data_IF_854320646079
#
_entry.id   IF_854320646079
#
_cell.length_a   1.000
_cell.length_b   1.000
_cell.length_c   1.000
_cell.angle_alpha   90.00
_cell.angle_beta   90.00
_cell.angle_gamma   90.00
#
_symmetry.space_group_name_H-M   'P 1'
#
loop_
_entity.id
_entity.type
_entity.pdbx_description
1 polymer ?
#
# COMPACT_ATOMS: atom_id res chain seq x y z
N UNK A 1 86.70 -51.83 16.47
CA UNK A 1 85.70 -50.83 16.61
C UNK A 1 84.87 -50.58 17.58
N UNK A 2 84.75 -51.12 18.72
CA UNK A 2 84.56 -50.18 20.18
C UNK A 2 85.48 -49.71 20.66
N UNK A 3 87.26 -50.03 20.08
CA UNK A 3 88.03 -49.08 20.77
C UNK A 3 87.95 -47.98 20.50
N UNK A 4 88.00 -47.96 19.31
CA UNK A 4 87.70 -46.44 18.61
C UNK A 4 86.68 -45.18 19.36
N UNK A 5 85.64 -46.09 19.67
CA UNK A 5 84.61 -45.35 20.75
C UNK A 5 84.66 -44.97 22.22
N UNK A 6 85.60 -45.92 22.48
CA UNK A 6 86.13 -45.65 24.33
C UNK A 6 86.95 -44.49 23.87
N UNK A 7 88.18 -44.72 22.94
CA UNK A 7 89.03 -43.36 23.13
C UNK A 7 89.05 -41.77 22.94
N UNK A 8 87.90 -41.71 21.81
CA UNK A 8 87.51 -40.82 21.69
C UNK A 8 86.27 -39.72 23.05
N UNK A 9 85.47 -40.66 23.83
CA UNK A 9 85.03 -40.29 24.97
C UNK A 9 86.32 -40.05 25.70
N UNK A 10 87.00 -40.48 26.20
CA UNK A 10 88.02 -40.18 27.22
C UNK A 10 88.98 -38.71 27.26
N UNK A 11 89.16 -38.62 25.47
CA UNK A 11 90.07 -37.34 25.23
C UNK A 11 89.04 -36.29 25.24
N UNK A 12 87.71 -35.80 25.46
CA UNK A 12 86.69 -35.22 25.40
C UNK A 12 87.37 -33.93 26.80
N UNK A 13 87.73 -32.41 26.79
CA UNK A 13 88.45 -31.98 27.66
C UNK A 13 87.35 -31.31 28.60
N UNK A 14 85.51 -31.91 28.23
CA UNK A 14 84.30 -31.52 28.67
C UNK A 14 83.77 -32.96 29.48
N UNK A 15 83.14 -33.46 30.44
CA UNK A 15 82.92 -34.69 31.12
C UNK A 15 81.63 -34.91 30.17
N UNK A 16 81.64 -35.63 30.23
CA UNK A 16 80.40 -36.57 29.55
C UNK A 16 78.82 -35.88 29.62
N UNK A 17 78.87 -35.78 30.82
CA UNK A 17 77.55 -35.22 31.39
C UNK A 17 77.65 -33.55 31.16
N UNK A 18 77.85 -32.61 30.82
CA UNK A 18 78.46 -31.37 30.75
C UNK A 18 77.98 -31.16 29.45
N UNK A 19 78.33 -32.02 28.06
CA UNK A 19 77.72 -32.13 26.86
C UNK A 19 76.14 -32.43 27.05
N UNK A 20 76.25 -33.72 27.47
CA UNK A 20 74.57 -33.80 27.38
C UNK A 20 73.46 -33.14 28.31
N UNK A 21 73.95 -32.42 29.14
CA UNK A 21 73.63 -31.19 30.23
C UNK A 21 73.11 -30.38 29.21
N UNK A 22 74.34 -29.42 27.92
CA UNK A 22 74.29 -28.70 26.99
C UNK A 22 73.54 -28.54 26.54
N UNK A 23 73.36 -30.13 25.66
CA UNK A 23 72.24 -30.39 24.45
C UNK A 23 70.66 -30.66 24.92
N UNK A 24 70.49 -31.10 26.46
CA UNK A 24 69.18 -30.93 27.13
C UNK A 24 68.92 -29.54 27.36
N UNK A 25 70.14 -28.47 27.47
CA UNK A 25 69.48 -26.92 28.22
C UNK A 25 68.97 -26.03 26.61
N UNK A 26 69.98 -26.61 25.38
CA UNK A 26 69.94 -26.16 23.97
C UNK A 26 68.39 -26.95 23.80
N UNK A 27 68.58 -28.08 23.66
CA UNK A 27 67.10 -28.62 23.30
C UNK A 27 65.30 -27.41 24.36
N UNK A 28 65.10 -27.38 25.59
CA UNK A 28 64.81 -27.00 26.84
C UNK A 28 64.69 -25.30 25.96
N UNK A 29 65.24 -24.44 25.21
CA UNK A 29 65.19 -23.18 24.94
C UNK A 29 64.55 -23.79 23.85
N UNK A 30 65.19 -23.94 22.89
CA UNK A 30 64.16 -24.32 21.31
C UNK A 30 62.68 -24.49 21.87
N UNK A 31 62.47 -25.02 22.53
CA UNK A 31 61.08 -25.42 22.91
C UNK A 31 60.18 -24.44 23.23
N UNK A 32 60.76 -23.97 24.49
CA UNK A 32 60.56 -22.49 24.92
C UNK A 32 60.45 -21.32 23.70
N UNK A 33 61.42 -21.13 23.48
CA UNK A 33 61.00 -19.94 22.33
C UNK A 33 60.04 -20.58 21.15
N UNK A 34 59.96 -21.52 20.71
CA UNK A 34 58.89 -22.55 19.68
C UNK A 34 57.47 -22.22 20.42
N UNK A 35 57.57 -22.31 21.79
CA UNK A 35 56.29 -22.23 22.25
C UNK A 35 55.61 -20.66 22.39
N UNK A 36 56.62 -19.48 22.76
CA UNK A 36 56.94 -18.14 22.73
C UNK A 36 56.42 -17.84 21.45
N UNK A 37 56.64 -18.49 20.36
CA UNK A 37 56.19 -17.88 19.11
C UNK A 37 54.79 -18.00 18.62
N UNK A 38 54.58 -19.51 19.07
CA UNK A 38 53.19 -20.21 18.56
C UNK A 38 51.69 -19.02 19.39
N UNK A 39 52.14 -18.75 20.94
CA UNK A 39 51.20 -18.10 21.64
C UNK A 39 51.16 -17.15 20.85
N UNK A 40 52.11 -16.07 20.22
CA UNK A 40 52.12 -14.53 19.80
C UNK A 40 51.42 -14.46 18.28
N UNK A 41 51.83 -15.69 17.86
CA UNK A 41 50.78 -15.89 16.19
C UNK A 41 49.78 -16.19 16.82
N UNK A 42 48.93 -16.86 17.90
CA UNK A 42 47.82 -17.54 17.90
C UNK A 42 47.14 -16.10 18.72
N UNK A 43 47.60 -15.32 19.30
CA UNK A 43 46.83 -13.66 19.98
C UNK A 43 47.02 -12.78 18.93
N UNK A 44 48.10 -12.77 17.67
CA UNK A 44 47.95 -11.90 17.05
C UNK A 44 46.97 -12.28 15.50
N UNK A 45 47.11 -13.87 15.56
CA UNK A 45 45.86 -14.19 14.40
C UNK A 45 44.31 -13.89 15.22
N UNK A 46 44.39 -14.39 16.59
CA UNK A 46 43.05 -14.13 17.23
C UNK A 46 42.38 -12.80 16.78
N UNK A 47 43.19 -12.09 17.79
CA UNK A 47 43.00 -10.34 17.32
C UNK A 47 42.76 -9.89 16.06
N UNK A 48 43.08 -10.43 15.45
CA UNK A 48 42.95 -9.96 13.78
C UNK A 48 41.82 -10.00 13.36
N UNK A 49 41.30 -11.42 13.63
CA UNK A 49 40.02 -12.05 13.56
C UNK A 49 39.02 -11.06 14.58
N UNK A 50 38.89 -11.07 15.62
CA UNK A 50 38.16 -10.02 16.11
C UNK A 50 37.78 -8.96 16.13
N UNK A 51 39.19 -8.54 15.43
CA UNK A 51 38.69 -6.68 14.73
C UNK A 51 37.99 -6.90 13.45
N UNK A 52 38.28 -8.02 12.60
CA UNK A 52 37.45 -8.14 11.46
C UNK A 52 35.60 -8.33 12.09
N UNK A 53 35.73 -9.32 12.76
CA UNK A 53 34.76 -9.74 12.80
C UNK A 53 33.18 -8.14 13.68
N UNK A 54 34.33 -7.82 14.43
CA UNK A 54 33.94 -6.60 15.03
C UNK A 54 33.65 -5.16 13.72
N UNK A 55 34.18 -5.29 13.10
CA UNK A 55 34.13 -4.45 11.86
C UNK A 55 32.71 -4.98 11.07
N UNK A 56 33.09 -6.28 10.93
CA UNK A 56 31.23 -6.93 9.77
C UNK A 56 30.24 -6.81 10.69
N UNK A 57 30.03 -7.03 12.26
CA UNK A 57 28.91 -7.15 12.94
C UNK A 57 28.62 -5.03 13.11
N UNK A 58 29.64 -4.52 12.93
CA UNK A 58 29.29 -3.08 12.84
C UNK A 58 28.57 -2.36 11.90
N UNK A 59 29.01 -3.18 10.78
CA UNK A 59 28.00 -2.60 9.09
C UNK A 59 26.91 -3.39 9.05
N UNK A 60 27.05 -4.93 9.33
CA UNK A 60 25.22 -5.39 9.52
C UNK A 60 24.66 -4.50 10.59
N UNK A 61 24.66 -4.39 11.67
CA UNK A 61 23.98 -3.48 12.21
C UNK A 61 24.05 -2.12 11.58
N UNK A 62 25.14 -1.14 10.65
CA UNK A 62 24.30 0.17 10.21
C UNK A 62 23.69 -0.24 8.96
N UNK A 63 23.41 -1.41 8.46
CA UNK A 63 22.45 -1.86 7.51
C UNK A 63 21.34 -2.38 8.01
N UNK A 64 20.96 -2.71 8.82
CA UNK A 64 20.15 -3.45 9.74
C UNK A 64 19.10 -1.94 9.74
N UNK A 65 19.75 -1.27 10.85
CA UNK A 65 19.41 0.27 10.87
C UNK A 65 18.68 0.96 10.04
N UNK A 66 19.62 1.25 8.57
CA UNK A 66 18.73 1.67 6.97
C UNK A 66 17.62 0.56 6.96
N UNK A 67 18.00 -0.37 6.86
CA UNK A 67 16.05 -1.27 6.82
C UNK A 67 15.45 -1.38 7.35
N UNK A 68 15.42 -0.81 8.84
CA UNK A 68 14.81 -0.66 9.30
C UNK A 68 13.51 0.77 9.20
N UNK A 69 14.56 1.48 8.69
CA UNK A 69 14.25 3.54 8.42
C UNK A 69 13.37 3.02 6.72
N UNK A 70 13.62 2.49 5.96
CA UNK A 70 13.23 1.98 4.76
C UNK A 70 11.89 1.69 5.21
N UNK A 71 11.50 -0.01 5.41
CA UNK A 71 10.42 -0.38 5.88
C UNK A 71 9.49 0.72 6.63
N UNK A 72 10.14 1.38 7.94
CA UNK A 72 9.41 2.66 8.22
C UNK A 72 8.77 3.03 6.93
N UNK A 73 9.58 3.84 6.23
CA UNK A 73 8.63 4.92 5.19
C UNK A 73 8.19 4.09 4.51
N UNK A 74 7.83 2.98 4.04
CA UNK A 74 7.21 1.83 3.42
C UNK A 74 6.09 1.77 3.91
N UNK A 75 5.90 1.22 5.37
CA UNK A 75 4.53 0.66 6.01
C UNK A 75 4.11 2.07 5.89
N UNK A 76 4.35 3.37 6.30
CA UNK A 76 3.77 4.90 6.67
C UNK A 76 3.02 5.11 5.44
N UNK A 77 3.98 4.75 3.96
CA UNK A 77 3.29 5.52 2.62
C UNK A 77 2.10 4.59 2.39
N UNK A 78 2.18 2.97 2.92
CA UNK A 78 1.41 1.67 2.44
C UNK A 78 -0.30 2.35 3.33
N UNK A 79 0.12 2.73 4.72
CA UNK A 79 -0.62 3.67 5.73
C UNK A 79 -1.43 4.81 4.93
N UNK A 80 -1.14 5.53 4.93
CA UNK A 80 -1.54 6.66 3.72
C UNK A 80 -2.15 6.68 2.80
N UNK A 81 -1.38 5.36 2.08
CA UNK A 81 -2.39 4.65 0.19
C UNK A 81 -4.23 4.46 0.98
N UNK A 82 -3.73 3.20 2.02
CA UNK A 82 -4.91 3.01 2.48
C UNK A 82 -5.65 3.61 2.74
N UNK A 83 -5.20 5.02 3.83
CA UNK A 83 -6.32 5.58 4.08
C UNK A 83 -7.30 6.77 2.96
N UNK A 84 -6.51 7.06 1.95
CA UNK A 84 -6.46 7.67 0.62
C UNK A 84 -7.69 6.79 -0.13
N UNK A 85 -7.29 5.86 -0.21
CA UNK A 85 -8.61 4.89 -1.15
C UNK A 85 -9.47 4.83 -0.63
N UNK A 86 -9.64 4.85 1.11
CA UNK A 86 -10.82 4.44 1.41
C UNK A 86 -11.61 5.59 1.50
N UNK A 87 -10.55 7.24 1.72
CA UNK A 87 -11.23 8.26 1.50
C UNK A 87 -12.03 8.82 0.48
N UNK A 88 -11.44 8.22 -0.89
CA UNK A 88 -11.95 8.07 -2.23
C UNK A 88 -13.44 7.53 -2.20
N UNK A 89 -13.15 6.08 -1.87
CA UNK A 89 -14.28 4.84 -1.96
C UNK A 89 -15.41 5.62 -1.16
N UNK A 90 -15.49 6.34 -0.15
CA UNK A 90 -16.18 6.98 1.06
C UNK A 90 -17.35 8.43 -0.02
N UNK A 91 -16.12 9.09 -0.40
CA UNK A 91 -16.62 10.44 -1.31
C UNK A 91 -17.19 9.88 -2.57
N UNK A 92 -16.50 9.28 -3.54
CA UNK A 92 -17.47 8.78 -4.25
C UNK A 92 -19.42 8.38 -3.91
N UNK A 93 -19.48 7.58 -2.93
CA UNK A 93 -20.57 6.98 -2.56
C UNK A 93 -21.42 8.38 -2.24
N UNK A 94 -20.81 8.57 -1.20
CA UNK A 94 -21.70 10.35 -1.03
C UNK A 94 -21.88 10.99 -1.81
N UNK A 95 -21.33 11.29 -2.91
CA UNK A 95 -21.72 12.13 -3.73
C UNK A 95 -23.11 11.28 -5.25
N UNK A 96 -22.52 9.85 -5.29
CA UNK A 96 -23.61 8.82 -5.79
C UNK A 96 -24.68 9.35 -4.99
N UNK A 97 -24.87 9.04 -4.04
CA UNK A 97 -26.19 9.06 -3.21
C UNK A 97 -26.94 10.25 -2.94
N UNK A 98 -26.42 11.32 -2.91
CA UNK A 98 -26.58 12.43 -3.28
C UNK A 98 -27.18 12.71 -4.84
N UNK A 99 -26.60 12.33 -5.39
CA UNK A 99 -26.96 12.51 -6.93
C UNK A 99 -28.23 11.96 -6.91
N UNK A 100 -28.69 10.79 -6.77
CA UNK A 100 -29.52 9.56 -7.05
C UNK A 100 -30.48 10.25 -6.09
N UNK A 101 -30.65 10.44 -4.59
CA UNK A 101 -31.24 11.50 -3.83
C UNK A 101 -32.29 12.88 -4.41
N UNK A 102 -31.51 13.47 -4.85
CA UNK A 102 -31.63 14.83 -5.74
C UNK A 102 -32.59 14.48 -7.15
N UNK A 103 -32.72 13.41 -7.53
CA UNK A 103 -33.30 13.56 -8.67
C UNK A 103 -34.39 12.14 -8.66
N UNK A 104 -34.94 11.64 -7.51
CA UNK A 104 -35.90 11.10 -7.39
C UNK A 104 -37.04 11.98 -6.62
N UNK A 105 -38.10 12.39 -7.63
CA UNK A 105 -39.32 12.67 -7.52
C UNK A 105 -39.68 13.91 -6.86
N UNK A 106 -38.88 14.97 -6.28
CA UNK A 106 -39.10 16.18 -5.86
C UNK A 106 -39.91 17.13 -6.45
N UNK A 107 -39.66 17.63 -8.09
CA UNK A 107 -39.62 18.11 -9.11
C UNK A 107 -41.39 18.16 -9.83
N UNK A 108 -41.47 16.54 -9.48
CA UNK A 108 -43.13 16.47 -10.48
C UNK A 108 -44.43 17.12 -9.90
N UNK A 109 -44.43 17.66 -8.60
CA UNK A 109 -45.41 18.55 -7.67
C UNK A 109 -45.27 19.99 -7.94
N UNK A 110 -43.89 20.26 -9.37
CA UNK A 110 -43.90 21.81 -8.81
C UNK A 110 -43.65 21.91 -10.57
N UNK A 111 -43.65 21.03 -11.54
CA UNK A 111 -43.07 21.14 -12.82
C UNK A 111 -43.90 22.14 -13.64
N UNK A 112 -44.82 23.27 -13.12
CA UNK A 112 -45.23 24.06 -13.67
C UNK A 112 -44.50 25.29 -13.57
N UNK A 113 -43.69 25.44 -12.88
CA UNK A 113 -42.63 26.63 -12.03
C UNK A 113 -40.82 26.53 -13.02
N UNK A 114 -40.90 27.11 -13.90
CA UNK A 114 -39.75 27.14 -14.33
C UNK A 114 -38.35 27.63 -13.35
N UNK A 115 -38.63 28.52 -12.31
CA UNK A 115 -37.58 28.97 -11.47
C UNK A 115 -36.85 27.67 -11.12
N UNK A 116 -37.72 26.95 -10.39
CA UNK A 116 -37.39 25.56 -9.76
C UNK A 116 -36.98 24.55 -10.87
N UNK A 117 -37.39 24.74 -11.95
CA UNK A 117 -37.05 23.87 -13.06
C UNK A 117 -35.65 23.71 -13.15
N UNK A 118 -35.37 25.58 -13.37
CA UNK A 118 -33.54 25.88 -13.75
C UNK A 118 -32.62 25.44 -12.36
N UNK A 119 -33.30 25.73 -10.71
CA UNK A 119 -32.33 25.49 -10.13
C UNK A 119 -32.08 23.82 -10.03
N UNK A 120 -32.64 22.76 -10.63
CA UNK A 120 -32.71 21.73 -11.04
C UNK A 120 -31.79 21.17 -11.59
N UNK A 121 -31.83 21.69 -12.81
CA UNK A 121 -30.83 21.36 -13.79
C UNK A 121 -29.63 21.85 -13.61
N UNK A 122 -29.29 23.13 -12.70
CA UNK A 122 -27.96 23.66 -12.09
C UNK A 122 -27.59 22.38 -10.96
N UNK A 123 -28.67 21.77 -10.12
CA UNK A 123 -28.14 21.33 -9.22
C UNK A 123 -27.71 19.57 -9.89
N UNK A 124 -28.53 19.01 -10.73
CA UNK A 124 -27.40 18.20 -11.85
C UNK A 124 -26.64 18.26 -11.87
N UNK A 125 -26.09 19.91 -12.81
CA UNK A 125 -24.62 19.77 -13.30
C UNK A 125 -24.05 19.88 -11.93
N UNK A 126 -24.22 20.24 -10.97
CA UNK A 126 -23.47 20.66 -9.99
C UNK A 126 -22.56 18.98 -9.44
N UNK A 127 -24.17 18.18 -9.41
CA UNK A 127 -23.69 16.22 -8.93
C UNK A 127 -23.09 15.94 -9.81
N UNK A 128 -23.13 15.88 -11.41
CA UNK A 128 -22.67 15.40 -12.21
C UNK A 128 -20.96 15.67 -12.15
N UNK A 129 -20.84 17.10 -12.10
CA UNK A 129 -19.20 16.86 -11.98
C UNK A 129 -18.82 16.55 -10.76
N UNK A 130 -19.55 16.56 -9.31
CA UNK A 130 -18.74 16.15 -8.30
C UNK A 130 -18.89 15.01 -8.22
N UNK A 131 -19.67 13.82 -9.02
CA UNK A 131 -19.52 12.37 -9.24
C UNK A 131 -18.55 12.31 -9.95
N UNK A 132 -17.90 12.79 -10.88
CA UNK A 132 -17.12 12.48 -11.83
C UNK A 132 -16.01 12.91 -11.34
N UNK A 133 -15.68 13.94 -10.70
CA UNK A 133 -14.52 14.24 -9.72
C UNK A 133 -13.86 12.97 -8.84
N UNK A 134 -14.56 12.51 -8.21
CA UNK A 134 -14.79 11.53 -7.07
C UNK A 134 -14.54 10.14 -7.90
N UNK A 135 -15.32 9.89 -9.05
CA UNK A 135 -15.15 9.21 -9.94
C UNK A 135 -12.85 8.70 -10.23
N UNK A 136 -13.02 9.93 -10.82
CA UNK A 136 -11.54 10.19 -11.22
C UNK A 136 -10.42 9.48 -9.97
N UNK A 137 -10.68 10.52 -8.58
CA UNK A 137 -10.03 10.15 -7.43
C UNK A 137 -9.85 8.49 -7.68
N UNK A 138 -11.31 8.21 -7.21
CA UNK A 138 -11.25 6.92 -6.94
C UNK A 138 -10.61 6.05 -7.68
N UNK A 139 -10.47 6.19 -9.01
CA UNK A 139 -9.73 5.21 -9.50
C UNK A 139 -8.07 5.56 -9.88
N UNK A 140 -7.35 6.07 -9.11
CA UNK A 140 -6.22 6.51 -8.99
C UNK A 140 -6.01 5.48 -7.74
N UNK A 141 -6.28 4.71 -7.47
CA UNK A 141 -5.85 4.04 -5.83
C UNK A 141 -6.49 2.79 -5.99
N UNK A 142 -7.13 2.71 -6.59
CA UNK A 142 -7.77 0.64 -7.31
C UNK A 142 -7.21 0.33 -8.28
N UNK A 143 -6.86 -0.70 -8.78
CA UNK A 143 -6.38 -1.27 -9.68
C UNK A 143 -7.08 -2.58 -10.38
N UNK A 144 -7.89 -2.74 -9.99
CA UNK A 144 -9.17 -3.97 -10.23
C UNK A 144 -10.01 -3.65 -11.09
N UNK A 145 -9.93 -3.99 -12.30
CA UNK A 145 -10.33 -4.03 -13.53
C UNK A 145 -11.78 -4.18 -13.56
N UNK A 146 -12.25 -5.36 -12.57
CA UNK A 146 -13.65 -5.35 -12.57
C UNK A 146 -13.91 -4.31 -11.69
N UNK A 147 -13.75 -4.08 -10.46
CA UNK A 147 -14.32 -2.94 -9.73
C UNK A 147 -14.26 -1.65 -10.89
N UNK A 148 -13.24 -1.23 -11.25
CA UNK A 148 -13.53 -0.26 -12.36
C UNK A 148 -14.65 0.07 -13.42
N UNK A 149 -14.69 -1.44 -13.90
CA UNK A 149 -15.89 -1.75 -14.90
C UNK A 149 -17.19 -1.80 -14.60
N UNK A 150 -17.66 -2.45 -13.57
CA UNK A 150 -18.64 -2.40 -12.89
C UNK A 150 -19.39 -0.24 -12.28
N UNK A 151 -17.67 0.43 -11.61
CA UNK A 151 -18.10 1.62 -11.73
C UNK A 151 -18.05 2.04 -13.25
N UNK A 152 -17.84 2.54 -13.99
CA UNK A 152 -18.17 2.82 -15.08
C UNK A 152 -19.47 2.44 -15.45
N UNK A 153 -19.82 1.29 -15.75
CA UNK A 153 -21.10 0.73 -16.21
C UNK A 153 -22.39 1.70 -14.94
N UNK A 154 -22.01 1.74 -13.69
CA UNK A 154 -22.80 2.23 -12.66
C UNK A 154 -23.18 3.69 -13.56
N UNK A 155 -21.62 4.73 -13.75
CA UNK A 155 -21.67 5.55 -13.71
C UNK A 155 -22.78 5.96 -15.37
N UNK A 156 -22.37 5.30 -16.19
CA UNK A 156 -23.03 5.31 -17.47
C UNK A 156 -24.41 5.25 -17.56
N UNK A 157 -24.96 4.37 -17.03
CA UNK A 157 -26.12 3.83 -17.23
C UNK A 157 -27.09 5.17 -16.11
N UNK A 158 -26.79 5.45 -14.84
CA UNK A 158 -26.54 6.76 -14.35
C UNK A 158 -27.12 8.41 -15.08
N UNK A 159 -25.68 8.50 -16.19
CA UNK A 159 -25.67 9.36 -16.41
C UNK A 159 -27.08 9.56 -17.80
N UNK A 160 -27.35 8.43 -18.70
CA UNK A 160 -27.89 7.83 -19.56
C UNK A 160 -29.78 8.57 -18.91
N UNK A 161 -30.38 7.69 -17.55
CA UNK A 161 -31.23 8.39 -17.08
C UNK A 161 -31.36 9.85 -16.81
N UNK A 162 -29.96 10.46 -16.55
CA UNK A 162 -30.01 11.87 -16.27
C UNK A 162 -30.09 12.56 -17.53
N UNK A 163 -29.88 12.29 -18.47
CA UNK A 163 -29.65 12.96 -19.77
C UNK A 163 -30.98 13.16 -20.10
N UNK A 164 -31.59 11.85 -20.22
CA UNK A 164 -33.19 11.56 -20.51
C UNK A 164 -34.00 12.82 -19.55
N UNK A 165 -33.94 13.00 -18.30
CA UNK A 165 -34.11 14.08 -17.49
C UNK A 165 -33.87 15.35 -17.99
N UNK A 166 -33.00 15.65 -18.04
CA UNK A 166 -32.92 17.31 -18.51
C UNK A 166 -33.28 17.43 -19.47
N UNK A 167 -33.58 16.35 -20.81
CA UNK A 167 -34.34 16.83 -21.73
C UNK A 167 -35.70 16.70 -21.57
N UNK A 168 -36.45 16.49 -20.82
CA UNK A 168 -37.35 16.22 -20.20
C UNK A 168 -37.97 17.46 -19.49
N UNK A 169 -37.21 18.33 -18.94
CA UNK A 169 -37.25 19.30 -17.77
C UNK A 169 -37.40 20.54 -18.94
N UNK A 170 -36.55 20.54 -19.93
CA UNK A 170 -36.39 21.48 -20.85
C UNK A 170 -37.55 21.37 -21.71
N UNK A 171 -38.24 20.29 -22.70
CA UNK A 171 -39.34 20.37 -22.84
C UNK A 171 -41.07 20.86 -21.72
N UNK A 172 -40.93 20.45 -20.69
CA UNK A 172 -41.57 21.20 -20.00
C UNK A 172 -41.50 22.75 -19.74
N UNK A 173 -40.11 23.02 -19.88
CA UNK A 173 -39.87 24.66 -19.79
C UNK A 173 -41.01 24.87 -20.73
N UNK A 174 -40.20 24.24 -21.84
CA UNK A 174 -41.09 25.09 -23.33
C UNK A 174 -42.24 24.83 -23.01
N UNK A 175 -42.90 23.83 -22.70
CA UNK A 175 -44.69 24.01 -22.45
C UNK A 175 -44.95 25.96 -22.02
N UNK A 176 -44.55 25.13 -20.40
CA UNK A 176 -44.57 26.22 -19.48
C UNK A 176 -44.63 27.67 -20.06
N UNK A 177 -43.81 28.02 -20.99
CA UNK A 177 -43.22 29.42 -21.67
C UNK A 177 -44.61 29.48 -22.55
N UNK A 178 -44.80 28.39 -23.47
CA UNK A 178 -45.42 28.88 -25.27
C UNK A 178 -47.07 28.25 -24.73
N UNK A 179 -47.45 26.93 -24.21
CA UNK A 179 -48.51 26.96 -24.04
C UNK A 179 -49.00 26.59 -21.96
N UNK A 180 -49.00 27.26 -21.72
CA UNK A 180 -49.12 27.55 -19.84
C UNK A 180 -50.11 26.75 -19.21
N UNK A 181 -51.64 26.35 -20.14
CA UNK A 181 -52.64 26.38 -19.60
C UNK A 181 -52.59 24.44 -20.04
N UNK A 182 -51.70 23.84 -20.68
CA UNK A 182 -51.47 22.73 -21.18
C UNK A 182 -50.90 21.71 -20.20
N UNK A 183 -51.85 21.50 -19.37
CA UNK A 183 -51.43 20.98 -18.27
C UNK A 183 -51.56 18.95 -18.46
N UNK A 184 -52.52 19.14 -19.48
CA UNK A 184 -52.53 17.38 -20.25
C UNK A 184 -51.43 17.30 -20.31
N UNK A 185 -50.61 17.91 -21.52
CA UNK A 185 -49.34 17.29 -22.47
C UNK A 185 -48.26 17.00 -21.08
N UNK A 186 -48.30 18.50 -20.05
CA UNK A 186 -47.17 18.25 -19.23
C UNK A 186 -47.43 16.68 -18.13
N UNK A 187 -48.82 16.46 -17.80
CA UNK A 187 -48.91 15.39 -16.34
C UNK A 187 -48.56 13.99 -17.66
N UNK A 188 -48.79 14.14 -19.15
CA UNK A 188 -48.38 13.11 -19.58
C UNK A 188 -46.86 12.65 -19.89
N UNK A 189 -46.23 13.44 -20.12
CA UNK A 189 -44.94 13.60 -20.34
C UNK A 189 -44.59 13.09 -18.71
N UNK A 190 -44.75 14.33 -17.94
CA UNK A 190 -43.96 13.29 -16.60
C UNK A 190 -44.54 12.19 -15.89
N UNK A 191 -45.79 11.62 -16.33
CA UNK A 191 -45.78 10.27 -15.80
C UNK A 191 -45.06 8.97 -17.07
N UNK A 192 -45.18 9.60 -18.05
CA UNK A 192 -44.63 8.58 -19.29
C UNK A 192 -42.82 8.50 -19.03
N UNK A 193 -41.99 9.61 -18.47
CA UNK A 193 -40.89 9.60 -17.81
C UNK A 193 -40.68 9.10 -16.29
N UNK A 194 -41.46 9.19 -15.41
CA UNK A 194 -41.72 8.61 -14.65
C UNK A 194 -41.51 6.94 -14.11
N UNK A 195 -42.26 6.82 -15.23
CA UNK A 195 -42.37 4.79 -15.54
C UNK A 195 -41.03 4.52 -16.32
N UNK A 196 -40.59 5.49 -17.30
CA UNK A 196 -39.06 4.71 -18.04
C UNK A 196 -38.01 4.82 -16.85
N UNK A 197 -38.49 5.64 -15.71
CA UNK A 197 -36.86 6.09 -14.77
C UNK A 197 -37.35 4.72 -13.87
N UNK A 198 -38.75 4.36 -13.58
CA UNK A 198 -38.73 3.15 -12.69
C UNK A 198 -38.06 1.81 -13.51
N UNK A 199 -38.35 1.93 -14.68
CA UNK A 199 -37.93 0.91 -15.67
C UNK A 199 -36.46 0.45 -15.65
N UNK A 200 -35.73 1.70 -15.57
CA UNK A 200 -33.93 2.11 -15.75
C UNK A 200 -33.91 1.72 -14.48
N UNK A 201 -34.33 2.15 -13.44
CA UNK A 201 -33.89 1.64 -11.94
C UNK A 201 -34.31 0.37 -11.52
N UNK A 202 -34.80 -0.67 -12.86
CA UNK A 202 -35.06 -1.79 -12.51
C UNK A 202 -33.20 -2.41 -11.62
N UNK A 203 -33.42 -3.87 -11.94
CA UNK A 203 -32.54 -4.87 -11.46
C UNK A 203 -30.93 -4.68 -12.00
N UNK A 204 -31.15 -3.80 -12.52
CA UNK A 204 -29.59 -3.38 -13.57
C UNK A 204 -28.79 -2.51 -12.78
N UNK A 205 -29.43 -1.23 -12.48
CA UNK A 205 -28.41 -0.20 -11.21
C UNK A 205 -28.53 -0.85 -10.31
N UNK A 206 -29.41 -1.52 -9.41
CA UNK A 206 -29.41 -2.16 -8.46
C UNK A 206 -28.34 -3.41 -8.26
N UNK A 207 -28.06 -3.99 -9.00
CA UNK A 207 -27.31 -5.09 -9.24
C UNK A 207 -25.71 -4.20 -9.30
N UNK A 208 -25.62 -3.26 -9.44
CA UNK A 208 -24.36 -2.83 -10.30
C UNK A 208 -23.62 -1.79 -9.19
N UNK A 209 -25.22 -1.33 -8.26
CA UNK A 209 -25.00 -0.74 -7.10
C UNK A 209 -24.54 -1.63 -5.58
N UNK A 210 -25.41 -2.57 -6.00
CA UNK A 210 -24.85 -4.12 -4.94
C UNK A 210 -23.71 -4.05 -5.01
N UNK A 211 -23.26 -4.98 -6.12
CA UNK A 211 -22.34 -5.24 -6.25
C UNK A 211 -20.63 -4.01 -6.43
N UNK A 212 -20.92 -2.58 -6.45
CA UNK A 212 -20.20 -2.04 -5.64
C UNK A 212 -19.93 -1.69 -4.20
N UNK A 213 -21.34 -2.07 -3.88
CA UNK A 213 -21.23 -1.73 -2.10
C UNK A 213 -19.93 -3.27 -1.45
N UNK A 214 -20.72 -4.02 -2.40
CA UNK A 214 -19.84 -5.61 -1.93
C UNK A 214 -18.48 -5.08 -1.75
N UNK A 215 -17.88 -5.06 -2.84
CA UNK A 215 -16.69 -4.97 -3.27
C UNK A 215 -15.89 -3.82 -2.69
N UNK A 216 -16.66 -2.69 -2.67
CA UNK A 216 -15.86 -1.88 -1.49
C UNK A 216 -15.80 -2.03 -0.14
N UNK A 217 -16.77 -3.03 0.42
CA UNK A 217 -16.71 -3.46 1.75
C UNK A 217 -15.35 -4.46 1.92
N UNK A 218 -14.55 -5.24 1.18
CA UNK A 218 -14.01 -5.65 0.73
C UNK A 218 -12.24 -5.13 1.06
N UNK A 219 -12.28 -3.72 0.42
CA UNK A 219 -11.01 -2.71 0.54
C UNK A 219 -11.55 -1.82 1.60
N UNK A 220 -12.72 -1.51 2.56
CA UNK A 220 -12.23 -0.77 3.83
C UNK A 220 -11.98 -2.03 5.11
N UNK A 221 -11.88 -2.65 4.70
CA UNK A 221 -12.15 -4.35 5.96
C UNK A 221 -10.22 -4.19 6.09
N UNK A 222 -9.48 -3.73 4.79
CA UNK A 222 -7.54 -4.16 5.02
C UNK A 222 -7.73 -3.41 6.36
N UNK A 223 -8.29 -2.23 7.16
CA UNK A 223 -7.86 -1.90 7.94
C UNK A 223 -7.56 -2.59 9.49
N UNK A 224 -7.74 -3.80 9.64
CA UNK A 224 -7.74 -4.66 10.42
C UNK A 224 -5.92 -5.14 10.89
N UNK A 225 -5.06 -5.26 9.45
CA UNK A 225 -3.54 -5.52 9.71
C UNK A 225 -2.40 -4.62 9.50
N UNK A 226 -2.57 -4.20 10.73
CA UNK A 226 -1.21 -3.08 11.00
C UNK A 226 -0.83 -2.15 11.65
N UNK A 227 -2.12 -2.08 12.89
CA UNK A 227 -2.08 -1.67 14.06
C UNK A 227 -0.88 -2.78 15.18
N UNK A 228 -0.13 -3.62 14.95
CA UNK A 228 0.42 -4.22 15.11
C UNK A 228 2.61 -4.14 14.87
N UNK A 229 2.63 -3.23 14.79
CA UNK A 229 3.69 -2.80 15.23
C UNK A 229 4.01 -1.37 16.44
N UNK A 230 3.61 -2.15 17.49
CA UNK A 230 4.17 -1.27 18.91
C UNK A 230 5.68 -1.27 18.12
N UNK A 231 6.29 0.43 18.32
CA UNK A 231 7.59 0.24 18.96
C UNK A 231 7.94 -0.27 20.51
N UNK A 232 8.49 -1.23 20.52
CA UNK A 232 9.05 -1.80 21.26
C UNK A 232 9.73 -0.31 22.14
N UNK A 233 9.31 0.04 23.57
CA UNK A 233 9.73 0.82 24.56
C UNK A 233 11.53 0.30 25.06
#
# INVERSE_FOLDING_TARGET
MEEQITKTLIESQYPIWMIVSLFIGIQLIIVFFAELIKKKIEKKTISGFTRKIKSVETQFMKEIEILKSVLNVQSQAQTLFIQQRNEAIVDFWSKYMNWNETFMGSWRNNADNNHIINELIQKEKDNDLAVTLAYHKLILYIDDNSYIENLHMLLSKMSEIIFKQRMLLFEIQDINLNNPNDNVTRSRKLTSFATECTKLQGNEIKELTDKFIKESKEYLSDINIKSQIKPEA
#
